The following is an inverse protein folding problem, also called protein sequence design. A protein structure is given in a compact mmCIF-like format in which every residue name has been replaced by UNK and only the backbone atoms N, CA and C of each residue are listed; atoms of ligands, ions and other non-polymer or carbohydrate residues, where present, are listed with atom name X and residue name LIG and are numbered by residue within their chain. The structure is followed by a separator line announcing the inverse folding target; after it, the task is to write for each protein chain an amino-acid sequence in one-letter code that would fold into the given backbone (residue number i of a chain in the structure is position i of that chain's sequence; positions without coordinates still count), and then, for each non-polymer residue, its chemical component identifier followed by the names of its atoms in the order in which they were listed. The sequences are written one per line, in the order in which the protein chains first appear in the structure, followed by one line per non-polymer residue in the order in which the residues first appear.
data_IF_995863324773
#
_entry.id   IF_995863324773
#
_cell.length_a   1.000
_cell.length_b   1.000
_cell.length_c   1.000
_cell.angle_alpha   90.00
_cell.angle_beta   90.00
_cell.angle_gamma   90.00
#
_symmetry.space_group_name_H-M   'P 1'
#
loop_
_entity.id
_entity.type
_entity.pdbx_description
1 polymer ?
#
# COMPACT_ATOMS: atom_id res chain seq x y z
N UNK A 1 -17.47 18.70 -6.96
CA UNK A 1 -17.86 18.38 -5.88
C UNK A 1 -16.44 18.14 -5.01
N UNK A 2 -15.59 18.60 -3.69
CA UNK A 2 -14.59 18.11 -3.64
C UNK A 2 -14.60 16.30 -3.37
N UNK A 3 -13.60 15.33 -3.71
CA UNK A 3 -13.70 13.81 -3.63
C UNK A 3 -13.62 13.48 -2.11
N UNK A 4 -14.55 12.93 -1.74
CA UNK A 4 -14.25 12.60 -0.41
C UNK A 4 -12.91 11.92 -0.03
N UNK A 5 -12.49 11.59 1.53
CA UNK A 5 -11.43 11.02 1.73
C UNK A 5 -11.77 9.64 1.58
N UNK A 6 -12.51 9.33 1.59
CA UNK A 6 -12.96 8.08 1.44
C UNK A 6 -12.52 7.63 -0.72
N UNK A 7 -13.35 8.20 -1.57
CA UNK A 7 -12.73 8.24 -2.52
C UNK A 7 -11.16 8.66 -2.99
N UNK A 8 -10.56 9.81 -2.40
CA UNK A 8 -9.17 9.74 -1.74
C UNK A 8 -8.11 8.52 -2.27
N UNK A 9 -8.48 7.84 -0.67
CA UNK A 9 -7.95 6.29 -0.40
C UNK A 9 -8.16 5.63 -1.59
N UNK A 10 -9.08 5.27 -2.15
CA UNK A 10 -9.26 4.30 -2.93
C UNK A 10 -8.54 4.61 -4.64
N UNK A 11 -8.38 5.96 -4.90
CA UNK A 11 -7.27 6.54 -5.84
C UNK A 11 -6.19 6.46 -5.08
N UNK A 12 -5.16 6.41 -4.07
CA UNK A 12 -4.01 5.95 -4.09
C UNK A 12 -3.80 4.87 -4.10
N UNK A 13 -4.39 4.08 -3.29
CA UNK A 13 -4.75 2.60 -3.33
C UNK A 13 -5.01 2.12 -5.00
N UNK A 14 -5.61 2.69 -6.14
CA UNK A 14 -5.54 2.50 -7.52
C UNK A 14 -4.39 2.50 -7.59
N UNK A 15 -3.43 3.37 -7.54
CA UNK A 15 -2.23 3.96 -7.96
C UNK A 15 -1.12 2.69 -7.09
N UNK A 16 -0.96 2.52 -6.26
CA UNK A 16 -0.36 1.70 -5.45
C UNK A 16 -0.37 -0.21 -6.21
N UNK A 17 -1.46 -0.21 -6.86
CA UNK A 17 -1.70 -1.45 -7.16
C UNK A 17 -1.39 -1.57 -8.80
N UNK A 18 -1.26 -0.33 -9.24
CA UNK A 18 -0.68 0.19 -10.82
C UNK A 18 0.57 0.10 -10.40
N UNK A 19 1.37 0.63 -9.59
CA UNK A 19 2.84 0.44 -9.60
C UNK A 19 3.06 -1.25 -9.06
N UNK A 20 2.95 -1.68 -8.62
CA UNK A 20 2.96 -3.19 -8.08
C UNK A 20 2.77 -3.62 -9.27
N UNK A 21 1.65 -3.90 -10.44
CA UNK A 21 1.78 -4.28 -11.74
C UNK A 21 2.65 -3.80 -12.77
N UNK A 22 3.02 -2.49 -12.23
CA UNK A 22 4.25 -2.41 -13.42
C UNK A 22 5.52 -2.99 -12.80
N UNK A 23 5.66 -3.06 -11.61
CA UNK A 23 6.97 -4.02 -11.00
C UNK A 23 6.47 -4.65 -11.65
N UNK A 24 5.87 -6.05 -11.36
CA UNK A 24 5.98 -7.25 -11.76
C UNK A 24 5.57 -7.46 -13.53
N UNK A 25 5.98 -6.84 -14.41
CA UNK A 25 5.65 -6.37 -15.84
C UNK A 25 6.84 -6.26 -15.84
N UNK A 26 7.88 -5.59 -15.79
CA UNK A 26 9.42 -5.41 -15.57
C UNK A 26 10.02 -6.58 -14.97
N UNK A 27 9.62 -7.04 -14.23
CA UNK A 27 10.43 -8.45 -13.28
C UNK A 27 10.19 -9.58 -14.03
N UNK A 28 8.84 -10.00 -14.90
CA UNK A 28 8.57 -10.88 -15.57
C UNK A 28 8.85 -11.33 -17.01
N UNK A 29 9.42 -9.65 -17.21
CA UNK A 29 9.94 -9.49 -18.89
C UNK A 29 11.51 -9.57 -18.13
N UNK A 30 11.75 -9.71 -17.26
CA UNK A 30 13.33 -10.07 -17.00
C UNK A 30 14.33 -8.73 -17.37
N UNK A 31 13.42 -7.12 -17.65
CA UNK A 31 14.34 -6.22 -17.49
C UNK A 31 14.75 -6.04 -16.17
N UNK A 32 16.03 -5.55 -15.79
CA UNK A 32 16.73 -6.02 -14.16
C UNK A 32 16.69 -4.32 -14.06
N UNK A 33 17.18 -3.40 -15.05
CA UNK A 33 17.00 -2.23 -14.43
C UNK A 33 15.29 -1.50 -14.11
N UNK A 34 14.58 -1.89 -14.93
CA UNK A 34 13.70 -1.39 -14.94
C UNK A 34 12.66 -2.04 -13.65
N UNK A 35 12.74 -3.42 -13.45
CA UNK A 35 12.59 -4.19 -12.45
C UNK A 35 12.97 -3.04 -11.13
N UNK A 36 14.01 -2.79 -10.58
CA UNK A 36 14.19 -2.42 -9.80
C UNK A 36 14.04 -1.02 -9.39
N UNK A 37 13.65 -0.22 -10.97
CA UNK A 37 13.13 1.26 -10.45
C UNK A 37 11.87 0.91 -10.23
N UNK A 38 10.99 0.09 -10.46
CA UNK A 38 9.76 0.16 -10.57
C UNK A 38 9.15 -0.11 -9.06
N UNK A 39 10.15 -1.50 -8.61
CA UNK A 39 10.47 -1.75 -7.26
C UNK A 39 10.17 -0.62 -6.09
N UNK A 40 12.02 0.27 -6.38
CA UNK A 40 11.89 1.53 -5.67
C UNK A 40 10.97 2.32 -5.43
N UNK A 41 10.04 2.63 -6.49
CA UNK A 41 8.67 3.05 -7.47
C UNK A 41 7.41 2.82 -6.30
N UNK A 42 7.54 1.94 -6.53
CA UNK A 42 6.60 1.04 -5.62
C UNK A 42 6.67 0.87 -4.28
N UNK A 43 7.91 0.82 -3.65
CA UNK A 43 8.12 0.82 -2.45
C UNK A 43 8.02 1.80 -1.84
N UNK A 44 8.59 3.24 -2.47
CA UNK A 44 8.32 4.71 -1.72
C UNK A 44 7.51 5.22 -1.51
N UNK A 45 6.56 5.04 -2.62
CA UNK A 45 4.94 5.05 -2.70
C UNK A 45 4.15 4.50 -1.25
N UNK A 46 4.53 3.24 -1.41
CA UNK A 46 3.68 2.42 -0.19
C UNK A 46 4.08 2.66 1.34
N UNK A 47 5.68 3.04 1.03
CA UNK A 47 6.32 3.84 2.74
C UNK A 47 5.55 4.80 3.04
N UNK A 48 5.49 6.10 2.03
CA UNK A 48 4.70 7.39 2.28
C UNK A 48 2.88 7.29 2.30
N UNK A 49 2.32 6.22 1.94
CA UNK A 49 1.23 6.05 2.03
C UNK A 49 0.69 5.63 3.83
N UNK A 50 1.75 4.12 3.62
CA UNK A 50 1.24 3.70 5.10
C UNK A 50 2.12 4.53 6.02
N UNK A 51 3.04 5.51 6.20
CA UNK A 51 3.91 6.08 7.09
C UNK A 51 2.67 7.56 7.42
N UNK A 52 2.11 8.18 6.44
CA UNK A 52 0.82 8.84 6.51
C UNK A 52 -0.38 8.88 6.98
N UNK A 53 -0.61 7.47 6.96
CA UNK A 53 -1.72 6.94 7.79
C UNK A 53 -1.85 6.82 9.61
N UNK A 54 -0.70 5.89 9.45
CA UNK A 54 0.48 5.75 11.20
C UNK A 54 0.40 7.18 11.86
N UNK A 55 0.91 8.34 10.92
CA UNK A 55 1.28 9.19 11.49
C UNK A 55 0.06 10.41 11.84
N UNK A 56 -1.18 10.75 10.86
CA UNK A 56 -1.84 11.45 10.73
C UNK A 56 -3.40 10.94 10.48
N UNK A 57 -3.70 9.61 10.22
CA UNK A 57 -4.72 8.89 10.04
C UNK A 57 -5.19 8.37 11.32
N UNK A 58 -4.58 7.60 11.81
CA UNK A 58 -4.72 6.09 12.52
C UNK A 58 -4.79 7.31 14.23
N UNK A 59 -3.64 7.91 14.30
CA UNK A 59 -4.15 8.71 15.86
C UNK A 59 -5.65 9.13 15.94
N UNK A 60 -6.53 9.70 14.74
CA UNK A 60 -7.52 10.61 14.72
C UNK A 60 -8.54 9.79 15.15
N UNK A 61 -8.48 8.75 15.14
CA UNK A 61 -9.52 7.60 15.46
C UNK A 61 -9.57 7.00 16.88
N UNK A 62 -10.65 6.47 17.31
CA UNK A 62 -10.72 6.79 18.84
C UNK A 62 -11.60 4.87 19.02
N UNK A 63 -10.12 4.39 19.47
CA UNK A 63 -10.82 2.44 19.54
C UNK A 63 -11.99 2.54 20.72
N UNK A 64 -12.91 1.58 19.80
CA UNK A 64 -14.32 1.37 20.76
C UNK A 64 -15.72 2.69 20.58
N UNK A 65 -15.02 3.92 19.87
CA UNK A 65 -15.84 5.11 19.52
C UNK A 65 -16.18 4.91 18.19
N UNK A 66 -15.08 4.95 17.47
CA UNK A 66 -14.82 5.31 15.76
C UNK A 66 -15.25 4.40 15.49
N UNK A 67 -14.03 3.32 15.88
CA UNK A 67 -13.54 1.99 15.04
C UNK A 67 -13.78 1.03 16.50
N UNK A 68 -13.74 -0.17 15.81
CA UNK A 68 -13.58 -1.11 16.75
C UNK A 68 -11.97 -1.46 17.10
N UNK A 69 -11.78 -1.71 18.55
CA UNK A 69 -10.20 -2.09 18.53
C UNK A 69 -9.59 -2.97 17.98
N UNK A 70 -10.52 -4.10 17.06
CA UNK A 70 -10.02 -4.85 16.34
C UNK A 70 -9.87 -4.81 15.09
N UNK A 71 -10.69 -3.86 14.29
CA UNK A 71 -10.69 -3.44 13.34
C UNK A 71 -9.00 -2.32 13.21
N UNK A 72 -8.87 -1.59 14.00
CA UNK A 72 -7.95 -0.61 14.08
C UNK A 72 -6.47 -1.64 14.26
N UNK A 73 -6.74 -2.54 15.24
CA UNK A 73 -5.38 -3.15 15.20
C UNK A 73 -5.02 -4.46 13.81
N UNK A 74 -5.98 -4.55 13.13
CA UNK A 74 -5.83 -5.46 11.95
C UNK A 74 -5.53 -4.14 11.23
N UNK A 75 -5.79 -3.17 10.72
CA UNK A 75 -5.45 -2.23 10.00
C UNK A 75 -3.95 -1.67 10.40
N UNK A 76 -3.70 -1.57 11.54
CA UNK A 76 -2.00 -1.59 11.94
C UNK A 76 -1.19 -2.57 11.63
N UNK A 77 -1.85 -3.92 11.81
CA UNK A 77 -1.39 -5.40 11.81
C UNK A 77 -1.22 -5.39 10.02
N UNK A 78 -1.89 -5.17 9.49
CA UNK A 78 -1.45 -5.19 7.67
C UNK A 78 -0.50 -4.11 7.15
N UNK A 79 -0.16 -3.07 8.03
CA UNK A 79 1.01 -2.01 7.51
C UNK A 79 2.28 -2.68 8.25
N UNK A 80 2.17 -3.50 8.61
CA UNK A 80 3.43 -4.53 9.78
C UNK A 80 3.83 -5.43 8.37
N UNK A 81 2.86 -5.93 8.09
CA UNK A 81 2.88 -7.39 7.23
C UNK A 81 3.29 -6.95 5.66
N UNK A 82 2.94 -5.46 5.72
CA UNK A 82 3.43 -5.03 4.09
C UNK A 82 4.74 -4.61 4.25
N UNK A 83 5.18 -4.13 4.91
CA UNK A 83 6.31 -3.98 4.91
C UNK A 83 7.41 -4.78 5.51
N UNK A 84 7.19 -6.05 5.64
CA UNK A 84 7.13 -7.05 5.69
C UNK A 84 7.76 -7.80 4.26
N UNK A 85 6.63 -7.99 3.68
CA UNK A 85 6.35 -7.97 2.41
C UNK A 85 7.00 -7.62 1.12
N UNK A 86 7.27 -6.34 1.61
CA UNK A 86 8.63 -5.48 0.87
C UNK A 86 10.24 -5.69 0.55
N UNK A 87 10.30 -5.94 2.20
CA UNK A 87 11.49 -6.90 2.39
C UNK A 87 11.45 -8.00 1.39
N UNK A 88 10.44 -8.61 1.60
CA UNK A 88 10.30 -10.38 0.95
C UNK A 88 10.76 -9.86 -0.39
N UNK A 89 10.12 -8.97 -0.93
CA UNK A 89 10.44 -8.75 -2.46
C UNK A 89 11.48 -8.28 -3.08
N UNK A 90 12.01 -7.52 -2.38
CA UNK A 90 13.72 -6.89 -2.41
C UNK A 90 14.53 -8.51 -2.45
N UNK A 91 14.28 -9.10 -1.69
CA UNK A 91 15.36 -10.49 -1.41
C UNK A 91 15.11 -11.32 -2.56
N UNK A 92 13.38 -11.06 -3.22
CA UNK A 92 13.22 -12.41 -4.47
C UNK A 92 13.55 -11.08 -5.41
N UNK A 93 13.74 -10.08 -5.92
CA UNK A 93 14.47 -9.13 -7.01
C UNK A 93 15.90 -9.90 -6.56
N UNK A 94 16.64 -9.92 -5.89
CA UNK A 94 17.80 -9.88 -5.99
C UNK A 94 18.13 -11.44 -6.38
N UNK A 95 17.35 -12.55 -5.59
CA UNK A 95 17.64 -14.42 -5.95
C UNK A 95 17.36 -14.13 -7.45
N UNK A 96 16.28 -13.27 -7.77
CA UNK A 96 15.87 -13.56 -9.42
C UNK A 96 17.25 -13.57 -10.53
N UNK A 97 17.53 -12.59 -10.19
CA UNK A 97 18.53 -11.34 -11.04
C UNK A 97 19.81 -12.13 -11.01
N UNK A 98 20.33 -12.65 -9.46
CA UNK A 98 21.25 -13.12 -9.17
C UNK A 98 21.31 -14.56 -10.01
N UNK A 99 20.73 -15.23 -9.96
CA UNK A 99 20.59 -16.30 -10.58
C UNK A 99 20.88 -17.26 -11.99
N UNK A 100 21.64 -17.86 -12.08
CA UNK A 100 22.16 -18.76 -13.21
C UNK A 100 21.22 -19.13 -13.76
N UNK A 101 19.57 -18.88 -13.70
CA UNK A 101 18.43 -19.18 -14.10
C UNK A 101 17.38 -18.00 -13.84
N UNK A 102 17.53 -17.27 -14.33
CA UNK A 102 16.78 -16.40 -13.85
C UNK A 102 15.07 -16.71 -14.45
N UNK A 103 14.47 -17.37 -15.04
CA UNK A 103 13.50 -17.30 -15.64
C UNK A 103 12.86 -18.23 -14.54
N UNK A 104 13.90 -19.35 -14.02
CA UNK A 104 13.60 -20.77 -13.31
C UNK A 104 12.89 -20.38 -11.90
N UNK A 105 14.15 -19.21 -11.71
CA UNK A 105 14.01 -18.79 -10.08
C UNK A 105 12.70 -17.85 -10.00
N UNK A 106 12.26 -17.08 -11.20
CA UNK A 106 11.08 -16.53 -11.07
C UNK A 106 9.85 -17.09 -11.17
N UNK A 107 10.04 -17.82 -11.58
CA UNK A 107 8.48 -19.11 -11.66
C UNK A 107 8.61 -20.12 -10.64
N UNK A 108 9.82 -20.18 -10.02
CA UNK A 108 10.02 -21.25 -8.37
C UNK A 108 9.02 -20.05 -7.57
N UNK A 109 9.38 -19.07 -7.91
CA UNK A 109 9.02 -17.36 -7.16
C UNK A 109 6.91 -17.24 -6.69
N UNK A 110 6.81 -17.58 -8.24
CA UNK A 110 5.22 -16.66 -8.43
C UNK A 110 4.10 -16.85 -7.19
N UNK A 111 4.68 -17.55 -6.20
CA UNK A 111 3.55 -17.61 -5.43
C UNK A 111 3.70 -16.23 -4.02
N UNK A 112 4.64 -16.61 -4.13
CA UNK A 112 5.10 -15.59 -3.04
C UNK A 112 5.10 -13.64 -3.57
N UNK A 113 5.79 -13.86 -4.71
CA UNK A 113 5.28 -12.39 -5.53
C UNK A 113 4.17 -12.14 -5.59
N UNK A 114 3.04 -12.84 -5.91
CA UNK A 114 1.81 -12.64 -6.03
C UNK A 114 0.81 -12.29 -4.51
N UNK A 115 1.70 -12.32 -3.62
CA UNK A 115 1.15 -12.48 -1.68
C UNK A 115 0.87 -10.80 -1.76
N UNK A 116 1.46 -9.73 -2.01
CA UNK A 116 1.37 -8.28 -1.87
C UNK A 116 -0.02 -8.32 -2.37
N UNK A 117 -0.63 -8.54 -3.61
CA UNK A 117 -1.41 -8.13 -4.09
C UNK A 117 -2.94 -8.36 -3.20
N UNK A 118 -2.75 -9.96 -2.52
CA UNK A 118 -3.75 -10.36 -1.60
C UNK A 118 -3.68 -9.52 -0.34
N UNK A 119 -2.79 -8.66 0.08
CA UNK A 119 -2.56 -7.88 1.25
C UNK A 119 -2.80 -6.87 0.84
N UNK A 120 -2.73 -5.87 -0.25
CA UNK A 120 -3.33 -4.58 -0.24
C UNK A 120 -4.97 -4.74 -0.59
N UNK A 121 -5.67 -5.87 -1.61
CA UNK A 121 -6.68 -6.12 -1.73
C UNK A 121 -7.49 -6.07 -0.25
N UNK A 122 -7.23 -6.47 0.69
CA UNK A 122 -7.83 -7.19 2.09
C UNK A 122 -7.70 -5.55 2.54
N UNK A 123 -6.55 -4.77 2.81
CA UNK A 123 -6.09 -4.03 3.64
C UNK A 123 -6.82 -2.52 2.84
N UNK A 124 -7.02 -2.55 1.84
CA UNK A 124 -7.85 -1.68 0.97
C UNK A 124 -9.20 -1.63 1.36
N UNK A 125 -9.92 -2.74 1.39
CA UNK A 125 -11.49 -3.42 1.66
C UNK A 125 -11.86 -2.90 3.18
N UNK A 126 -10.49 -2.72 4.29
CA UNK A 126 -10.89 -2.55 5.44
C UNK A 126 -10.56 -1.15 5.69
N UNK A 127 -10.22 0.14 5.21
CA UNK A 127 -9.31 1.27 5.33
C UNK A 127 -11.19 1.79 4.62
N UNK A 128 -11.41 1.18 3.39
CA UNK A 128 -12.72 1.98 2.75
C UNK A 128 -13.77 1.69 3.64
N UNK A 129 -13.85 0.76 4.45
CA UNK A 129 -15.28 0.41 4.95
C UNK A 129 -15.08 0.65 6.53
N UNK A 130 -14.04 1.50 7.46
CA UNK A 130 -14.08 0.84 8.91
C UNK A 130 -12.97 2.38 9.28
N UNK A 131 -12.11 2.72 8.00
CA UNK A 131 -11.24 4.19 8.47
C UNK A 131 -12.13 5.49 8.07
N UNK A 132 -11.83 5.68 6.48
CA UNK A 132 -12.21 6.76 6.00
C UNK A 132 -13.36 7.10 6.12
N UNK A 133 -14.89 5.87 6.02
CA UNK A 133 -16.02 6.69 6.18
C UNK A 133 -16.07 6.98 7.59
N UNK A 134 -15.42 7.29 8.30
CA UNK A 134 -15.52 7.83 9.34
C UNK A 134 -14.98 9.54 9.40
N UNK A 135 -13.55 9.51 8.79
CA UNK A 135 -13.21 10.94 8.71
C UNK A 135 -14.25 11.82 7.98
N UNK A 136 -14.53 11.01 6.98
CA UNK A 136 -15.33 12.05 5.88
C UNK A 136 -16.82 12.41 6.94
N UNK A 137 -16.93 11.98 8.14
CA UNK A 137 -18.05 12.28 8.79
C UNK A 137 -17.82 13.42 9.38
N UNK A 138 -16.31 13.72 9.61
CA UNK A 138 -16.18 14.63 11.05
C UNK A 138 -16.57 16.21 10.49
N UNK A 139 -16.77 16.66 11.73
CA UNK A 139 -17.27 18.44 11.26
C UNK A 139 -16.55 19.46 10.90
N UNK A 140 -15.17 18.59 11.22
CA UNK A 140 -13.66 19.87 11.03
C UNK A 140 -13.30 19.70 9.73
N UNK A 141 -13.91 20.44 8.54
CA UNK A 141 -13.77 21.05 7.27
C UNK A 141 -11.69 20.97 7.06
N UNK A 142 -11.29 22.04 7.51
CA UNK A 142 -9.64 22.16 7.69
C UNK A 142 -9.14 21.02 7.97
N UNK A 143 -9.12 20.88 9.00
CA UNK A 143 -8.40 18.96 8.88
C UNK A 143 -8.92 18.04 7.85
N UNK A 144 -10.34 17.76 7.53
CA UNK A 144 -10.10 17.01 6.06
C UNK A 144 -9.69 17.20 5.12
N UNK A 145 -9.41 18.49 5.14
CA UNK A 145 -8.79 19.14 3.88
C UNK A 145 -7.05 19.02 4.00
N UNK A 146 -6.52 19.10 5.18
CA UNK A 146 -5.22 18.21 5.62
C UNK A 146 -4.80 17.12 5.46
N UNK A 147 -6.03 16.21 5.60
CA UNK A 147 -6.10 14.74 5.15
C UNK A 147 -5.89 14.26 3.78
N UNK A 148 -6.80 15.35 3.37
CA UNK A 148 -6.81 15.11 1.70
C UNK A 148 -5.66 15.54 0.72
N UNK A 149 -5.15 16.58 1.39
CA UNK A 149 -3.48 16.96 0.74
C UNK A 149 -2.74 15.91 1.12
N UNK A 150 -2.46 15.48 2.20
CA UNK A 150 -1.48 14.42 2.62
C UNK A 150 -1.79 13.04 1.74
N UNK A 151 -3.00 12.73 1.39
CA UNK A 151 -3.22 11.51 0.49
C UNK A 151 -2.68 11.57 -1.04
N UNK A 152 -3.05 12.84 -1.48
CA UNK A 152 -2.68 13.48 -3.07
C UNK A 152 -0.89 13.24 -2.46
N UNK A 153 -0.37 14.07 -1.89
CA UNK A 153 1.20 13.52 -1.54
C UNK A 153 1.42 12.41 -1.50
N UNK A 154 1.15 11.53 -1.05
CA UNK A 154 1.55 10.04 -0.84
C UNK A 154 1.39 9.14 -2.57
N UNK A 155 1.05 10.15 -3.63
CA UNK A 155 1.00 9.43 -4.70
C UNK A 155 1.78 9.82 -5.55
N UNK A 156 2.23 11.08 -5.11
CA UNK A 156 3.75 11.41 -5.49
C UNK A 156 5.15 10.62 -5.36
#
# INVERSE_FOLDING_TARGET
MSSSLTDLNLQAHQLLVERYTVFLEQLTALDEPAARDAFAELRGSLERHRLFEDQRVLPCLQAGQDITAEELARVTGDHQVIGDTLELLEDLVEAIFCSAQPRRELVANLSRLGRLQGILEHHTERETRFVYPVLDQMPDREFINLLAEGLLDTSH
#
